data_IF_930342961798
#
_entry.id   IF_930342961798
#
_cell.length_a   1.000
_cell.length_b   1.000
_cell.length_c   1.000
_cell.angle_alpha   90.00
_cell.angle_beta   90.00
_cell.angle_gamma   90.00
#
_symmetry.space_group_name_H-M   'P 1'
#
loop_
_entity.id
_entity.type
_entity.pdbx_description
1 polymer ?
#
# COMPACT_ATOMS: atom_id res chain seq x y z
N UNK A 1 184.96 -36.68 -97.54
CA UNK A 1 184.13 -36.10 -96.64
C UNK A 1 182.22 -36.48 -96.61
N UNK A 2 181.88 -37.14 -97.71
CA UNK A 2 180.25 -37.79 -97.11
C UNK A 2 180.28 -39.14 -96.64
N UNK A 3 181.56 -39.86 -97.12
CA UNK A 3 181.53 -41.36 -96.28
C UNK A 3 181.85 -41.34 -95.59
N UNK A 4 182.57 -40.44 -94.38
CA UNK A 4 182.09 -40.50 -92.79
C UNK A 4 181.22 -40.59 -92.24
N UNK A 5 180.33 -39.56 -92.77
CA UNK A 5 178.60 -39.42 -92.41
C UNK A 5 177.40 -40.95 -92.93
N UNK A 6 178.12 -41.48 -93.91
CA UNK A 6 177.64 -42.75 -94.10
C UNK A 6 178.04 -43.55 -92.77
N UNK A 7 179.29 -43.96 -92.53
CA UNK A 7 179.73 -44.61 -91.97
C UNK A 7 178.98 -44.77 -90.57
N UNK A 8 178.99 -43.97 -90.14
CA UNK A 8 178.33 -42.84 -88.70
C UNK A 8 176.81 -43.15 -88.52
N UNK A 9 176.33 -43.02 -89.91
CA UNK A 9 174.56 -42.92 -89.93
C UNK A 9 174.34 -44.71 -90.42
N UNK A 10 175.35 -45.74 -90.68
CA UNK A 10 175.17 -46.59 -90.49
C UNK A 10 175.71 -47.93 -89.19
N UNK A 11 176.80 -47.06 -88.69
CA UNK A 11 176.62 -47.19 -87.17
C UNK A 11 175.61 -47.10 -85.95
N UNK A 12 174.79 -45.94 -86.12
CA UNK A 12 173.75 -45.25 -85.57
C UNK A 12 172.61 -46.50 -85.65
N UNK A 13 172.17 -46.69 -86.95
CA UNK A 13 171.04 -47.37 -87.38
C UNK A 13 170.87 -49.01 -86.94
N UNK A 14 172.43 -48.95 -87.02
CA UNK A 14 173.06 -50.53 -86.21
C UNK A 14 172.79 -51.23 -84.79
N UNK A 15 172.88 -49.37 -84.31
CA UNK A 15 172.92 -49.73 -82.73
C UNK A 15 171.34 -49.32 -82.36
N UNK A 16 170.30 -48.06 -83.85
CA UNK A 16 169.07 -48.37 -83.06
C UNK A 16 168.43 -49.63 -83.32
N UNK A 17 168.80 -50.03 -84.09
CA UNK A 17 168.36 -51.76 -84.70
C UNK A 17 168.31 -52.65 -83.22
N UNK A 18 169.74 -52.67 -83.01
CA UNK A 18 169.59 -53.74 -81.79
C UNK A 18 169.16 -53.17 -80.47
N UNK A 19 168.85 -51.96 -80.42
CA UNK A 19 167.86 -51.75 -79.05
C UNK A 19 166.57 -52.18 -79.49
N UNK A 20 166.08 -51.73 -81.08
CA UNK A 20 164.49 -52.15 -80.75
C UNK A 20 163.97 -53.68 -80.59
N UNK A 21 165.12 -54.84 -81.02
CA UNK A 21 164.91 -56.16 -80.83
C UNK A 21 165.55 -56.37 -79.44
N UNK A 22 166.25 -55.78 -78.51
CA UNK A 22 165.63 -56.20 -76.81
C UNK A 22 164.85 -55.81 -76.37
N UNK A 23 164.39 -54.34 -76.84
CA UNK A 23 162.96 -53.97 -76.24
C UNK A 23 161.82 -54.78 -75.65
N UNK A 24 160.97 -55.41 -76.55
CA UNK A 24 160.34 -56.63 -76.14
C UNK A 24 160.84 -57.38 -75.33
N UNK A 25 161.61 -57.93 -75.01
CA UNK A 25 162.19 -59.09 -73.74
C UNK A 25 162.26 -58.17 -72.35
N UNK A 26 162.84 -57.00 -72.63
CA UNK A 26 162.88 -56.35 -71.68
C UNK A 26 161.66 -55.81 -70.91
N UNK A 27 160.31 -55.13 -71.69
CA UNK A 27 159.72 -54.54 -71.39
C UNK A 27 158.87 -56.19 -70.86
N UNK A 28 158.39 -56.97 -71.58
CA UNK A 28 157.89 -58.39 -71.28
C UNK A 28 158.41 -58.88 -69.28
N UNK A 29 159.88 -58.64 -69.50
CA UNK A 29 160.32 -58.99 -67.90
C UNK A 29 160.18 -57.93 -66.72
N UNK A 30 160.16 -56.63 -67.16
CA UNK A 30 159.69 -55.37 -65.99
C UNK A 30 158.18 -55.81 -65.70
N UNK A 31 156.99 -55.61 -66.68
CA UNK A 31 156.13 -56.07 -66.30
C UNK A 31 155.63 -57.25 -65.36
N UNK A 32 156.74 -58.39 -65.46
CA UNK A 32 156.13 -59.39 -64.61
C UNK A 32 156.91 -58.93 -63.56
N UNK A 33 157.52 -58.25 -63.45
CA UNK A 33 158.61 -57.98 -61.68
C UNK A 33 157.83 -57.22 -61.43
N UNK A 34 156.58 -56.40 -62.04
CA UNK A 34 156.51 -55.03 -61.22
C UNK A 34 154.82 -55.65 -60.96
N UNK A 35 154.10 -56.71 -62.08
CA UNK A 35 152.91 -57.87 -61.46
C UNK A 35 152.87 -58.23 -60.31
N UNK A 36 154.73 -59.05 -60.15
CA UNK A 36 154.92 -59.95 -59.02
C UNK A 36 154.69 -58.85 -57.84
N UNK A 37 155.88 -57.78 -57.98
CA UNK A 37 156.13 -57.34 -56.70
C UNK A 37 154.53 -56.26 -55.89
N UNK A 38 153.80 -55.85 -56.99
CA UNK A 38 152.18 -55.30 -56.87
C UNK A 38 151.54 -56.69 -55.68
N UNK A 39 151.72 -57.98 -56.38
CA UNK A 39 150.69 -58.83 -55.87
C UNK A 39 151.65 -59.16 -54.28
N UNK A 40 152.73 -59.00 -54.30
CA UNK A 40 153.44 -59.28 -53.05
C UNK A 40 153.33 -57.78 -52.21
N UNK A 41 153.62 -56.79 -52.48
CA UNK A 41 152.67 -55.31 -51.74
C UNK A 41 151.76 -55.31 -51.44
N UNK A 42 150.36 -55.74 -52.09
CA UNK A 42 148.83 -55.34 -52.16
C UNK A 42 148.16 -56.32 -50.94
N UNK A 43 148.23 -55.90 -50.04
CA UNK A 43 147.29 -56.56 -48.64
C UNK A 43 146.16 -57.40 -48.67
N UNK A 44 145.65 -57.40 -49.93
CA UNK A 44 144.27 -58.44 -50.03
C UNK A 44 144.20 -58.53 -51.80
N UNK A 45 143.29 -60.35 -51.70
CA UNK A 45 143.63 -61.08 -52.35
C UNK A 45 141.81 -60.32 -53.79
N UNK A 46 142.11 -60.48 -54.80
CA UNK A 46 141.27 -60.13 -55.85
C UNK A 46 140.01 -60.68 -55.33
N UNK A 47 139.54 -61.76 -54.42
CA UNK A 47 138.47 -62.24 -53.76
C UNK A 47 138.12 -61.37 -52.79
N UNK A 48 139.08 -61.27 -51.89
CA UNK A 48 139.08 -60.14 -51.31
C UNK A 48 137.99 -58.98 -51.43
N UNK A 49 138.47 -58.20 -52.18
CA UNK A 49 138.32 -57.05 -52.98
C UNK A 49 136.75 -57.08 -53.75
N UNK A 50 136.04 -58.03 -54.13
CA UNK A 50 134.71 -58.45 -54.40
C UNK A 50 133.84 -58.71 -53.41
N UNK A 51 134.24 -59.46 -52.54
CA UNK A 51 133.71 -59.70 -51.30
C UNK A 51 133.25 -58.11 -50.23
N UNK A 52 134.58 -57.27 -50.33
CA UNK A 52 134.11 -56.07 -49.80
C UNK A 52 133.08 -55.03 -50.24
N UNK A 53 133.63 -54.88 -52.00
CA UNK A 53 132.74 -54.57 -52.63
C UNK A 53 131.05 -54.97 -52.57
N UNK A 54 130.90 -56.08 -52.61
CA UNK A 54 129.36 -56.53 -52.66
C UNK A 54 128.72 -56.66 -50.84
N UNK A 55 129.60 -56.70 -49.84
CA UNK A 55 129.45 -56.31 -48.46
C UNK A 55 129.36 -54.51 -48.45
N UNK A 56 129.82 -54.07 -48.84
CA UNK A 56 129.75 -52.32 -48.88
C UNK A 56 128.31 -52.41 -49.55
N UNK A 57 128.47 -52.39 -50.71
CA UNK A 57 126.46 -52.98 -51.70
C UNK A 57 125.39 -53.37 -50.61
N UNK A 58 125.60 -54.66 -50.18
CA UNK A 58 124.84 -55.17 -48.61
C UNK A 58 124.82 -54.00 -48.02
N UNK A 59 125.46 -53.44 -47.26
CA UNK A 59 125.13 -52.79 -45.82
C UNK A 59 124.50 -51.38 -46.71
N UNK A 60 124.80 -50.90 -47.95
CA UNK A 60 124.20 -49.61 -48.15
C UNK A 60 123.20 -50.32 -49.03
N UNK A 61 122.89 -50.91 -49.01
CA UNK A 61 121.03 -51.56 -49.37
C UNK A 61 119.80 -51.99 -48.16
N UNK A 62 121.05 -52.51 -46.96
CA UNK A 62 120.47 -52.65 -45.47
C UNK A 62 120.03 -50.97 -45.10
N UNK A 63 120.96 -50.27 -45.31
CA UNK A 63 121.02 -48.85 -44.49
C UNK A 63 119.82 -48.20 -45.66
N UNK A 64 119.49 -48.38 -47.20
CA UNK A 64 118.86 -47.50 -47.54
C UNK A 64 117.27 -48.35 -47.38
N UNK A 65 116.94 -49.73 -47.03
CA UNK A 65 116.23 -50.38 -46.67
C UNK A 65 115.45 -50.23 -45.43
N UNK A 66 116.67 -49.75 -44.61
CA UNK A 66 116.38 -49.55 -43.04
C UNK A 66 116.05 -48.22 -42.62
N UNK A 67 115.89 -47.55 -43.70
CA UNK A 67 115.74 -45.84 -43.80
C UNK A 67 114.68 -45.60 -44.13
N UNK A 68 114.42 -46.34 -45.41
CA UNK A 68 112.90 -46.62 -46.32
C UNK A 68 111.92 -46.95 -45.16
N UNK A 69 112.45 -47.84 -44.53
CA UNK A 69 111.05 -48.44 -43.93
C UNK A 69 110.64 -47.77 -42.58
N UNK A 70 112.03 -46.60 -41.88
CA UNK A 70 111.66 -45.88 -40.91
C UNK A 70 111.14 -44.20 -41.16
N UNK A 71 111.40 -44.02 -42.35
CA UNK A 71 110.82 -43.08 -43.28
C UNK A 71 109.20 -43.40 -43.49
N UNK A 72 109.28 -44.95 -44.06
CA UNK A 72 107.34 -45.00 -44.02
C UNK A 72 106.80 -45.25 -42.78
N UNK A 73 107.94 -45.53 -42.09
CA UNK A 73 106.91 -45.52 -40.07
C UNK A 73 106.16 -44.08 -40.16
N UNK A 74 107.16 -43.05 -39.78
CA UNK A 74 107.33 -41.72 -39.53
C UNK A 74 106.19 -40.76 -40.70
N UNK A 75 106.03 -41.40 -41.38
CA UNK A 75 104.77 -40.86 -42.29
C UNK A 75 103.23 -41.41 -42.55
N UNK A 76 103.87 -42.66 -41.61
CA UNK A 76 102.26 -43.49 -40.89
C UNK A 76 101.82 -43.06 -40.11
N UNK A 77 102.96 -42.54 -39.10
CA UNK A 77 102.34 -41.70 -37.93
C UNK A 77 101.90 -40.53 -38.01
N UNK A 78 102.71 -39.81 -39.42
CA UNK A 78 102.38 -38.47 -39.24
C UNK A 78 100.96 -38.51 -40.20
N UNK A 79 100.80 -39.59 -40.75
CA UNK A 79 98.89 -39.49 -41.35
C UNK A 79 98.47 -39.57 -40.22
N UNK A 80 98.76 -40.63 -39.45
CA UNK A 80 97.22 -41.35 -38.50
C UNK A 80 97.48 -39.82 -37.62
N UNK A 81 98.57 -38.76 -37.54
CA UNK A 81 98.65 -37.65 -36.64
C UNK A 81 97.62 -36.50 -37.01
N UNK A 82 97.88 -36.63 -38.75
CA UNK A 82 96.72 -35.79 -39.15
C UNK A 82 95.47 -35.98 -39.20
N UNK A 83 95.21 -37.62 -39.68
CA UNK A 83 93.64 -37.82 -40.02
C UNK A 83 93.32 -37.11 -38.00
N UNK A 84 93.64 -38.00 -37.03
CA UNK A 84 93.32 -37.41 -36.03
C UNK A 84 93.05 -35.64 -35.77
N UNK A 85 94.20 -35.19 -36.03
CA UNK A 85 93.69 -33.42 -35.82
C UNK A 85 93.06 -33.09 -36.65
N UNK A 86 92.55 -34.12 -37.72
CA UNK A 86 91.35 -33.71 -38.50
C UNK A 86 89.84 -33.88 -37.98
N UNK A 87 89.94 -34.93 -37.49
CA UNK A 87 89.00 -35.47 -36.44
C UNK A 87 88.17 -34.20 -35.75
N UNK A 88 89.58 -34.62 -34.88
CA UNK A 88 89.39 -33.44 -33.32
C UNK A 88 88.84 -32.14 -34.06
N UNK A 89 89.47 -31.37 -35.10
CA UNK A 89 89.08 -30.23 -35.99
C UNK A 89 87.39 -30.11 -36.39
N UNK A 90 87.19 -30.98 -36.81
CA UNK A 90 85.54 -31.14 -37.19
C UNK A 90 84.35 -31.34 -36.12
N UNK A 91 84.98 -31.96 -34.96
CA UNK A 91 84.25 -32.17 -33.64
C UNK A 91 84.76 -30.79 -32.98
N UNK A 92 85.53 -30.63 -32.78
CA UNK A 92 85.53 -28.48 -32.45
C UNK A 92 84.46 -27.89 -33.27
N UNK A 93 84.25 -27.92 -34.89
CA UNK A 93 83.46 -27.16 -35.13
C UNK A 93 82.11 -27.62 -35.16
N UNK A 94 81.89 -28.57 -34.36
CA UNK A 94 80.44 -29.08 -34.33
C UNK A 94 80.43 -28.50 -32.85
N UNK A 95 80.89 -28.49 -31.62
CA UNK A 95 81.20 -28.23 -30.86
C UNK A 95 81.02 -26.69 -30.64
N UNK A 96 81.54 -25.80 -31.58
CA UNK A 96 81.28 -24.22 -31.72
C UNK A 96 80.22 -23.85 -32.35
N UNK A 97 79.21 -24.52 -33.32
CA UNK A 97 78.19 -24.70 -34.05
C UNK A 97 77.12 -24.93 -32.78
N UNK A 98 76.97 -26.16 -31.90
CA UNK A 98 76.38 -26.42 -30.70
C UNK A 98 76.27 -25.14 -29.66
N UNK A 99 77.47 -24.75 -29.41
CA UNK A 99 77.36 -23.96 -28.26
C UNK A 99 76.82 -22.09 -29.22
N UNK A 100 76.91 -21.57 -30.00
CA UNK A 100 76.24 -20.67 -31.23
C UNK A 100 74.70 -20.90 -31.00
N UNK A 101 74.36 -22.52 -31.24
CA UNK A 101 73.01 -22.22 -31.28
C UNK A 101 72.20 -22.29 -29.78
N UNK A 102 72.90 -22.70 -28.98
CA UNK A 102 72.74 -22.87 -27.19
C UNK A 102 72.69 -21.35 -26.92
N UNK A 103 73.73 -20.64 -27.36
CA UNK A 103 74.12 -19.01 -26.75
C UNK A 103 72.64 -18.30 -28.18
N UNK A 104 72.31 -18.36 -28.64
CA UNK A 104 71.32 -18.11 -29.97
C UNK A 104 69.76 -17.91 -28.88
N UNK A 105 69.64 -19.49 -28.79
CA UNK A 105 68.49 -19.71 -27.70
C UNK A 105 68.24 -19.40 -26.22
N UNK A 106 69.35 -19.33 -25.74
CA UNK A 106 69.85 -18.53 -24.18
C UNK A 106 69.27 -17.10 -24.69
N UNK A 107 69.35 -16.11 -25.54
CA UNK A 107 69.22 -14.86 -25.99
C UNK A 107 67.93 -14.73 -26.14
N UNK A 108 67.13 -16.09 -27.47
CA UNK A 108 66.09 -15.88 -27.43
C UNK A 108 64.80 -16.02 -25.94
N UNK A 109 65.37 -16.78 -25.60
CA UNK A 109 64.61 -17.03 -24.11
C UNK A 109 64.74 -15.56 -22.99
N UNK A 110 65.90 -14.95 -23.15
CA UNK A 110 66.22 -13.94 -22.32
C UNK A 110 65.45 -12.34 -22.88
N UNK A 111 65.43 -12.67 -23.97
CA UNK A 111 63.67 -11.59 -24.67
C UNK A 111 62.69 -11.81 -24.21
N UNK A 112 62.64 -13.11 -24.49
CA UNK A 112 60.88 -13.98 -23.88
C UNK A 112 60.17 -13.59 -22.35
N UNK A 113 61.93 -13.44 -21.58
CA UNK A 113 61.65 -13.28 -20.16
C UNK A 113 61.65 -11.74 -19.86
N UNK A 114 61.80 -11.03 -20.47
CA UNK A 114 61.74 -9.93 -20.74
C UNK A 114 60.72 -8.91 -20.95
N UNK A 115 60.31 -9.51 -22.19
CA UNK A 115 58.81 -9.18 -22.20
C UNK A 115 57.77 -9.62 -21.52
N UNK A 116 57.82 -10.91 -20.87
CA UNK A 116 56.56 -11.47 -19.94
C UNK A 116 56.51 -10.49 -18.41
N UNK A 117 58.26 -9.76 -18.43
CA UNK A 117 58.19 -9.01 -17.55
C UNK A 117 57.61 -7.67 -17.48
N UNK A 118 57.65 -7.52 -18.94
CA UNK A 118 57.23 -6.20 -19.15
C UNK A 118 55.25 -6.18 -19.15
N UNK A 119 55.43 -7.34 -19.51
CA UNK A 119 53.92 -7.76 -19.54
C UNK A 119 53.14 -7.53 -18.06
N UNK A 120 53.68 -8.10 -17.61
CA UNK A 120 53.64 -8.50 -15.29
C UNK A 120 53.79 -6.98 -14.98
N UNK A 121 54.43 -6.17 -15.27
CA UNK A 121 54.35 -4.98 -15.65
C UNK A 121 53.21 -3.98 -15.43
N UNK A 122 52.65 -3.89 -16.68
CA UNK A 122 52.01 -3.58 -17.49
C UNK A 122 50.60 -3.78 -16.74
N UNK A 123 50.12 -5.29 -16.35
CA UNK A 123 49.25 -5.98 -15.51
C UNK A 123 49.28 -5.52 -14.58
N UNK A 124 50.13 -5.62 -13.14
CA UNK A 124 50.37 -4.94 -12.07
C UNK A 124 49.66 -3.60 -11.73
N UNK A 125 50.37 -2.62 -13.15
CA UNK A 125 50.08 -1.33 -12.86
C UNK A 125 48.22 -0.99 -13.56
N UNK A 126 47.76 -2.07 -14.10
CA UNK A 126 46.11 -1.87 -14.60
C UNK A 126 45.44 -2.68 -13.27
N UNK A 127 45.84 -3.60 -12.48
CA UNK A 127 45.41 -3.98 -11.57
C UNK A 127 45.64 -3.18 -10.32
N UNK A 128 46.80 -2.49 -9.99
CA UNK A 128 46.74 -0.88 -9.44
C UNK A 128 45.59 0.27 -9.81
N UNK A 129 45.18 0.58 -11.11
CA UNK A 129 44.37 1.28 -10.99
C UNK A 129 42.94 0.30 -11.00
N UNK A 130 42.61 -0.52 -11.57
CA UNK A 130 41.29 -0.89 -11.18
C UNK A 130 40.90 -1.46 -9.62
N UNK A 131 41.95 -1.44 -8.89
CA UNK A 131 41.86 -1.60 -7.36
C UNK A 131 42.01 -0.11 -7.11
N UNK A 132 42.25 0.96 -7.31
CA UNK A 132 41.84 2.40 -6.81
C UNK A 132 40.52 2.87 -7.43
N UNK A 133 39.91 2.30 -8.84
CA UNK A 133 38.72 2.85 -9.17
C UNK A 133 37.69 2.05 -8.31
N UNK A 134 37.93 0.55 -8.24
CA UNK A 134 37.05 0.20 -7.50
C UNK A 134 36.92 0.75 -5.99
N UNK A 135 37.82 1.15 -5.51
CA UNK A 135 37.58 1.81 -3.79
C UNK A 135 36.68 2.82 -4.04
N UNK A 136 37.14 4.27 -5.37
CA UNK A 136 36.12 4.81 -5.48
C UNK A 136 34.76 4.68 -5.58
N UNK A 137 34.71 3.61 -6.43
CA UNK A 137 33.27 3.18 -6.58
C UNK A 137 32.32 2.71 -5.36
N UNK A 138 33.14 1.65 -4.52
CA UNK A 138 32.90 1.23 -3.53
C UNK A 138 32.17 2.73 -2.07
N UNK A 139 33.29 3.58 -1.90
CA UNK A 139 33.25 4.53 -1.20
C UNK A 139 32.05 5.95 -2.02
N UNK A 140 31.79 5.86 -3.20
CA UNK A 140 30.74 6.18 -4.01
C UNK A 140 29.12 5.90 -3.41
N UNK A 141 29.20 4.19 -3.41
CA UNK A 141 28.31 3.36 -2.61
C UNK A 141 27.88 3.29 -1.80
N UNK A 142 28.60 3.33 -0.72
CA UNK A 142 28.23 4.05 0.68
C UNK A 142 28.05 5.02 0.83
N UNK A 143 28.56 5.96 -0.02
CA UNK A 143 28.05 7.66 0.27
C UNK A 143 26.19 7.60 -0.02
N UNK A 144 26.22 7.27 -1.36
CA UNK A 144 24.72 6.43 -1.87
C UNK A 144 24.02 5.94 -0.76
N UNK A 145 24.13 4.88 -0.16
CA UNK A 145 23.72 4.14 0.58
C UNK A 145 23.17 4.76 2.12
N UNK A 146 24.08 5.69 2.20
CA UNK A 146 24.21 7.00 3.62
C UNK A 146 22.79 7.70 3.17
N UNK A 147 23.08 8.51 1.96
CA UNK A 147 22.15 9.29 1.89
C UNK A 147 20.69 8.82 1.44
N UNK A 148 20.77 7.44 0.91
CA UNK A 148 19.10 6.43 1.03
C UNK A 148 18.60 6.63 2.40
N UNK A 149 19.73 6.18 3.61
CA UNK A 149 19.04 5.94 5.19
C UNK A 149 18.34 7.23 5.08
N UNK A 150 19.08 8.24 5.20
CA UNK A 150 18.92 9.52 5.35
C UNK A 150 17.57 10.27 5.09
N UNK A 151 17.37 9.82 3.86
CA UNK A 151 16.01 10.26 3.07
C UNK A 151 14.82 9.31 3.33
N UNK A 152 15.18 7.50 3.41
CA UNK A 152 13.96 6.73 4.04
C UNK A 152 13.47 7.51 5.47
N UNK A 153 14.58 7.72 6.56
CA UNK A 153 14.03 8.07 7.38
C UNK A 153 13.52 9.46 7.52
N UNK A 154 14.29 10.29 6.73
CA UNK A 154 12.75 11.62 6.33
C UNK A 154 11.71 11.08 5.78
N UNK A 155 11.48 9.90 5.34
CA UNK A 155 10.17 9.97 4.37
C UNK A 155 9.10 9.23 5.58
N UNK A 156 9.77 8.55 6.54
CA UNK A 156 9.12 7.98 7.78
C UNK A 156 8.34 9.20 8.46
N UNK A 157 9.00 9.71 8.52
CA UNK A 157 9.23 11.52 9.67
C UNK A 157 7.85 11.86 8.88
N UNK A 158 8.19 12.47 7.46
CA UNK A 158 6.78 12.34 7.10
C UNK A 158 5.71 12.27 6.86
N UNK A 159 5.59 10.47 6.84
CA UNK A 159 4.46 9.74 6.87
C UNK A 159 3.95 9.93 7.91
N UNK A 160 4.73 9.37 9.33
CA UNK A 160 4.28 9.80 10.65
C UNK A 160 3.99 11.41 11.03
N UNK A 161 4.47 12.11 10.12
CA UNK A 161 3.56 13.60 10.56
C UNK A 161 1.93 13.91 9.46
N UNK A 162 2.26 12.91 8.19
CA UNK A 162 0.94 13.19 7.45
C UNK A 162 0.06 11.97 8.45
N UNK A 163 0.19 11.37 9.23
CA UNK A 163 -0.82 10.22 9.91
C UNK A 163 -1.17 11.09 10.94
N UNK A 164 -0.29 11.45 11.54
CA UNK A 164 -0.59 12.60 12.66
C UNK A 164 -1.87 13.95 12.27
N UNK A 165 -1.04 14.75 11.21
CA UNK A 165 -2.40 15.75 10.73
C UNK A 165 -3.89 14.83 10.17
N UNK A 166 -3.99 13.51 9.67
CA UNK A 166 -5.19 12.52 9.28
C UNK A 166 -6.15 12.15 10.64
N UNK A 167 -4.73 12.14 11.84
CA UNK A 167 -5.64 11.76 13.32
C UNK A 167 -6.50 13.24 13.93
N UNK A 168 -5.23 14.24 14.00
CA UNK A 168 -5.93 15.88 13.86
C UNK A 168 -7.44 16.11 13.19
N UNK A 169 -7.16 15.78 11.79
CA UNK A 169 -8.31 16.23 11.28
C UNK A 169 -9.60 15.49 11.11
N UNK A 170 -9.47 13.99 11.53
CA UNK A 170 -10.37 12.95 12.43
C UNK A 170 -11.12 13.75 13.45
N UNK A 171 -9.96 14.09 14.06
CA UNK A 171 -10.75 14.65 15.69
C UNK A 171 -11.41 16.04 15.28
N UNK A 172 -10.85 16.82 14.33
CA UNK A 172 -11.69 18.26 14.06
C UNK A 172 -13.07 17.80 13.53
N UNK A 173 -12.83 16.89 13.03
CA UNK A 173 -14.62 16.68 11.93
C UNK A 173 -15.58 15.85 13.31
N UNK A 174 -14.74 15.16 14.05
CA UNK A 174 -16.11 14.92 15.19
C UNK A 174 -16.12 15.64 16.26
N UNK A 175 -14.95 16.84 15.96
CA UNK A 175 -15.74 18.39 17.16
C UNK A 175 -16.84 19.15 16.21
N UNK A 176 -16.20 19.06 14.92
CA UNK A 176 -17.51 19.56 14.07
C UNK A 176 -18.89 18.90 13.98
N UNK A 177 -18.79 17.85 14.05
CA UNK A 177 -20.42 17.13 14.21
C UNK A 177 -20.82 17.14 14.96
N UNK A 178 -20.53 17.16 16.60
CA UNK A 178 -20.79 17.56 17.92
C UNK A 178 -21.52 18.87 17.86
N UNK A 179 -20.27 19.63 17.53
CA UNK A 179 -21.30 21.57 17.58
C UNK A 179 -22.22 21.43 16.14
N UNK A 180 -22.00 21.15 15.53
CA UNK A 180 -23.57 20.55 14.28
C UNK A 180 -24.51 19.96 15.10
N UNK A 181 -24.81 19.13 16.02
CA UNK A 181 -25.67 18.43 16.60
C UNK A 181 -25.96 19.44 17.54
N UNK A 182 -25.09 20.09 18.59
CA UNK A 182 -25.08 21.43 19.84
C UNK A 182 -26.67 22.21 18.88
N UNK A 183 -26.12 22.73 17.91
CA UNK A 183 -26.85 24.14 16.99
C UNK A 183 -27.81 23.36 16.46
N UNK A 184 -27.96 22.22 16.29
CA UNK A 184 -29.04 21.83 16.14
C UNK A 184 -30.26 21.56 16.99
N UNK A 185 -29.70 21.15 18.09
CA UNK A 185 -30.83 21.12 19.23
C UNK A 185 -31.24 22.73 19.75
N UNK A 186 -30.42 23.35 19.83
CA UNK A 186 -30.47 25.17 20.03
C UNK A 186 -31.44 25.71 19.07
N UNK A 187 -31.35 25.23 17.81
CA UNK A 187 -32.83 25.36 16.88
C UNK A 187 -34.01 25.11 17.51
N UNK A 188 -33.76 23.38 17.68
CA UNK A 188 -35.23 23.10 17.86
C UNK A 188 -35.36 23.63 19.25
N UNK A 189 -34.99 23.67 20.35
CA UNK A 189 -35.45 24.23 21.53
C UNK A 189 -35.61 25.83 21.37
N UNK A 190 -34.91 26.83 20.61
CA UNK A 190 -35.59 27.90 20.27
C UNK A 190 -36.58 28.33 18.94
N UNK A 191 -37.29 27.34 18.38
CA UNK A 191 -38.40 26.77 17.54
C UNK A 191 -39.70 25.96 18.79
N UNK A 192 -39.30 25.66 19.60
CA UNK A 192 -40.74 25.40 21.00
C UNK A 192 -40.89 26.50 21.43
N UNK A 193 -39.62 27.08 22.22
CA UNK A 193 -39.59 28.56 22.59
C UNK A 193 -40.89 29.43 22.07
N UNK A 194 -40.35 29.47 20.43
CA UNK A 194 -41.50 30.57 19.71
C UNK A 194 -42.37 30.01 19.54
N UNK A 195 -42.89 28.75 19.59
CA UNK A 195 -43.93 28.32 19.51
C UNK A 195 -44.87 28.51 20.59
N UNK A 196 -44.36 28.30 21.96
CA UNK A 196 -45.12 28.65 22.99
C UNK A 196 -44.97 30.24 23.17
N UNK A 197 -44.48 30.92 23.02
CA UNK A 197 -44.59 32.35 22.52
C UNK A 197 -45.60 32.66 22.08
N UNK A 198 -45.42 32.22 21.04
CA UNK A 198 -47.32 32.05 20.31
C UNK A 198 -47.96 32.28 20.49
N UNK A 199 -48.23 30.83 21.31
CA UNK A 199 -49.19 30.23 22.07
C UNK A 199 -49.81 31.11 23.19
N UNK A 200 -48.85 31.36 24.41
CA UNK A 200 -49.11 32.24 25.13
C UNK A 200 -49.45 33.74 24.96
N UNK A 201 -49.12 34.12 23.98
CA UNK A 201 -49.76 35.58 23.40
C UNK A 201 -50.72 35.08 22.56
N UNK A 202 -51.73 34.44 22.00
CA UNK A 202 -52.81 33.90 21.84
C UNK A 202 -53.75 34.05 23.05
N UNK A 203 -53.32 32.99 23.97
CA UNK A 203 -53.87 32.87 25.25
C UNK A 203 -54.40 34.20 26.44
N UNK A 204 -53.22 35.06 26.08
CA UNK A 204 -53.04 36.56 26.41
C UNK A 204 -54.34 37.63 26.12
N UNK A 205 -54.26 37.52 24.37
CA UNK A 205 -55.69 38.18 23.30
C UNK A 205 -56.66 37.56 23.69
N UNK A 206 -56.61 35.72 24.13
CA UNK A 206 -57.70 35.63 24.36
C UNK A 206 -58.50 35.76 25.51
N UNK A 207 -57.46 35.96 26.75
CA UNK A 207 -57.86 36.92 27.94
C UNK A 207 -58.30 38.13 27.69
N UNK A 208 -57.52 38.99 27.28
CA UNK A 208 -57.97 40.29 26.84
C UNK A 208 -59.35 40.59 25.94
N UNK A 209 -59.81 39.91 25.23
CA UNK A 209 -60.77 39.71 24.56
C UNK A 209 -61.94 38.97 25.50
N UNK A 210 -61.67 38.32 26.24
CA UNK A 210 -62.51 37.41 27.45
C UNK A 210 -62.67 38.63 28.74
N UNK A 211 -61.72 39.62 28.99
CA UNK A 211 -61.75 41.01 30.02
C UNK A 211 -63.01 41.80 29.40
N UNK A 212 -62.54 42.39 28.10
CA UNK A 212 -62.97 43.29 27.46
C UNK A 212 -64.59 42.95 27.14
N UNK A 213 -65.17 41.99 26.72
CA UNK A 213 -66.22 41.20 26.97
C UNK A 213 -67.21 41.83 28.09
N UNK A 214 -66.06 40.87 29.51
CA UNK A 214 -67.02 41.61 30.71
C UNK A 214 -66.87 42.66 30.86
N UNK A 215 -66.02 43.43 30.70
CA UNK A 215 -66.12 45.15 30.96
C UNK A 215 -67.55 45.77 29.83
N UNK A 216 -67.51 45.17 28.89
CA UNK A 216 -68.79 45.27 28.23
C UNK A 216 -69.93 45.01 29.25
N UNK A 217 -69.93 43.60 29.36
CA UNK A 217 -71.31 43.03 30.37
C UNK A 217 -71.42 43.59 31.75
N UNK A 218 -70.25 44.45 32.27
CA UNK A 218 -70.33 45.20 33.51
C UNK A 218 -71.05 46.73 33.07
N UNK A 219 -70.37 47.25 32.01
CA UNK A 219 -71.18 48.39 32.01
C UNK A 219 -72.64 48.24 30.89
N UNK A 220 -73.13 47.82 30.75
CA UNK A 220 -74.06 46.88 30.60
C UNK A 220 -75.25 46.48 31.58
N UNK A 221 -74.95 45.94 32.90
CA UNK A 221 -75.33 46.36 33.87
C UNK A 221 -75.17 47.42 35.03
N UNK A 222 -74.31 48.35 34.49
CA UNK A 222 -74.31 49.77 35.35
C UNK A 222 -75.54 50.07 34.50
N UNK A 223 -75.18 50.49 33.05
CA UNK A 223 -76.32 51.34 32.36
C UNK A 223 -77.93 50.99 32.84
N UNK A 224 -77.80 49.39 32.81
CA UNK A 224 -79.02 48.80 33.40
C UNK A 224 -79.53 49.42 34.88
N UNK A 225 -78.55 49.52 35.32
CA UNK A 225 -78.81 49.73 37.16
C UNK A 225 -79.12 51.72 37.44
N UNK A 226 -78.57 52.15 36.60
CA UNK A 226 -78.67 53.61 36.37
C UNK A 226 -80.16 53.72 35.65
N UNK A 227 -80.75 53.25 34.67
CA UNK A 227 -82.19 52.75 33.94
C UNK A 227 -82.59 52.29 35.18
N UNK A 228 -82.39 51.66 35.58
CA UNK A 228 -83.19 50.80 37.10
C UNK A 228 -83.55 51.43 38.37
N UNK A 229 -82.72 52.47 38.32
CA UNK A 229 -82.46 53.74 39.15
C UNK A 229 -83.51 54.39 39.25
N UNK A 230 -83.19 55.12 37.34
CA UNK A 230 -84.17 56.20 37.13
C UNK A 230 -85.28 56.40 36.98
N UNK A 231 -86.04 54.76 36.93
CA UNK A 231 -87.10 54.01 36.96
C UNK A 231 -87.77 54.49 38.35
N UNK A 232 -86.72 54.03 39.25
CA UNK A 232 -87.33 54.18 40.91
C UNK A 232 -87.40 55.36 41.22
N UNK A 233 -86.36 56.39 41.06
CA UNK A 233 -86.61 57.55 41.53
C UNK A 233 -88.14 58.37 40.33
N UNK A 234 -87.87 57.98 39.20
CA UNK A 234 -89.06 58.18 38.54
C UNK A 234 -90.22 57.76 39.00
N UNK A 235 -90.26 56.46 39.46
CA UNK A 235 -91.76 55.26 40.78
C UNK A 235 -91.77 56.23 41.30
N UNK A 236 -90.82 56.71 42.75
CA UNK A 236 -90.40 57.40 44.31
C UNK A 236 -91.34 58.76 43.79
N UNK A 237 -90.78 60.04 42.28
CA UNK A 237 -91.43 61.36 42.60
C UNK A 237 -92.95 60.97 42.31
N UNK A 238 -93.56 59.91 41.08
CA UNK A 238 -94.60 59.72 41.07
C UNK A 238 -94.96 59.42 42.60
N UNK A 239 -94.99 58.38 43.76
CA UNK A 239 -95.32 57.94 44.69
C UNK A 239 -95.58 59.49 45.76
N UNK A 240 -94.17 60.82 44.97
CA UNK A 240 -94.31 61.64 46.23
C UNK A 240 -95.57 62.78 45.53
N UNK A 241 -95.87 62.40 44.45
CA UNK A 241 -96.71 63.31 43.39
C UNK A 241 -97.99 62.51 43.98
N UNK A 242 -98.53 61.27 44.14
CA UNK A 242 -99.38 60.36 44.82
C UNK A 242 -99.43 60.92 46.16
N UNK A 243 -98.97 60.91 46.74
CA UNK A 243 -98.97 61.31 48.07
C UNK A 243 -99.10 62.63 48.65
N UNK A 244 -98.35 63.53 47.90
CA UNK A 244 -99.14 65.21 48.17
C UNK A 244 -100.37 65.15 47.16
N UNK A 245 -100.55 64.31 46.28
CA UNK A 245 -102.26 64.73 45.52
C UNK A 245 -102.93 63.92 47.30
N UNK A 246 -103.05 62.80 48.02
CA UNK A 246 -103.61 62.17 48.53
C UNK A 246 -103.55 63.15 50.14
N UNK A 247 -102.26 63.89 50.19
CA UNK A 247 -101.88 64.98 50.93
C UNK A 247 -103.42 66.03 51.05
N UNK A 248 -103.29 66.05 49.65
CA UNK A 248 -104.38 67.58 49.09
C UNK A 248 -105.70 67.35 49.16
N UNK A 249 -105.63 65.91 49.16
CA UNK A 249 -106.91 65.24 49.19
C UNK A 249 -108.04 65.00 50.62
N UNK A 250 -106.75 64.23 51.35
CA UNK A 250 -107.15 64.38 52.93
C UNK A 250 -107.20 66.09 53.11
N UNK A 251 -107.06 67.00 52.92
CA UNK A 251 -106.94 67.77 53.51
C UNK A 251 -108.55 68.85 52.72
N UNK A 252 -108.57 68.41 51.24
CA UNK A 252 -110.00 68.76 50.81
C UNK A 252 -111.29 67.99 51.80
N UNK A 253 -110.70 66.43 51.53
CA UNK A 253 -111.50 66.03 52.38
C UNK A 253 -111.93 66.23 54.19
N UNK A 254 -110.36 67.03 54.85
CA UNK A 254 -110.49 68.00 55.86
C UNK A 254 -111.57 68.73 56.04
N UNK A 255 -111.29 69.79 54.80
CA UNK A 255 -112.08 71.02 54.52
C UNK A 255 -113.64 70.69 54.02
N UNK A 256 -114.02 69.75 53.29
CA UNK A 256 -115.61 68.64 52.75
C UNK A 256 -115.53 68.19 54.43
N UNK A 257 -115.12 67.48 55.40
CA UNK A 257 -115.35 66.88 56.41
C UNK A 257 -115.39 68.40 57.44
N UNK A 258 -115.04 69.39 57.85
CA UNK A 258 -115.44 70.34 58.84
C UNK A 258 -116.45 71.12 57.77
N UNK A 259 -117.00 71.09 56.44
CA UNK A 259 -118.34 72.02 55.82
C UNK A 259 -119.64 70.77 56.15
N UNK A 260 -119.01 69.38 56.06
CA UNK A 260 -119.87 68.41 56.22
C UNK A 260 -120.33 68.32 58.26
N UNK A 261 -119.49 68.57 58.78
CA UNK A 261 -119.34 68.87 60.11
C UNK A 261 -120.61 70.28 60.76
N UNK A 262 -120.46 71.38 59.82
CA UNK A 262 -120.74 72.70 59.31
C UNK A 262 -121.85 72.19 59.43
N UNK A 263 -122.79 71.32 58.53
CA UNK A 263 -124.10 70.89 58.14
C UNK A 263 -124.63 70.19 58.75
N UNK A 264 -123.66 68.89 59.15
CA UNK A 264 -123.97 67.90 60.50
C UNK A 264 -124.29 68.66 62.04
N UNK A 265 -123.58 70.08 62.32
CA UNK A 265 -124.17 70.68 62.98
C UNK A 265 -125.95 71.16 62.93
N UNK A 266 -125.84 71.15 61.52
CA UNK A 266 -127.83 71.33 61.51
C UNK A 266 -128.61 70.38 60.83
N UNK A 267 -127.83 69.12 60.79
CA UNK A 267 -128.79 67.95 60.83
C UNK A 267 -128.26 66.90 61.36
N UNK A 268 -127.65 67.06 62.66
CA UNK A 268 -127.88 66.14 63.81
C UNK A 268 -128.79 66.21 64.53
N UNK A 269 -129.86 67.24 64.80
CA UNK A 269 -131.21 66.45 65.19
C UNK A 269 -131.93 65.13 64.44
N UNK A 270 -131.24 64.46 63.73
CA UNK A 270 -131.77 63.09 62.77
C UNK A 270 -131.10 62.12 62.67
N UNK A 271 -129.31 61.87 62.69
CA UNK A 271 -128.85 60.59 63.53
C UNK A 271 -128.08 59.48 61.93
N UNK A 272 -127.63 58.82 62.35
CA UNK A 272 -126.90 57.21 61.33
C UNK A 272 -125.65 57.89 60.76
N UNK A 273 -125.26 57.22 60.12
CA UNK A 273 -124.23 55.81 60.78
C UNK A 273 -123.19 55.26 59.13
N UNK A 274 -122.49 54.17 59.75
CA UNK A 274 -120.98 53.19 58.52
C UNK A 274 -120.01 54.20 58.36
N UNK A 275 -118.68 53.09 57.92
CA UNK A 275 -117.98 52.25 57.90
C UNK A 275 -118.16 51.47 56.34
N UNK A 276 -117.05 50.77 55.45
CA UNK A 276 -115.46 50.23 56.44
C UNK A 276 -114.68 48.76 54.78
N UNK A 277 -113.47 48.80 55.16
CA UNK A 277 -112.95 47.58 54.12
C UNK A 277 -111.96 48.17 53.42
N UNK A 278 -110.66 46.19 52.81
CA UNK A 278 -109.85 46.42 52.22
C UNK A 278 -109.22 44.87 51.38
N UNK A 279 -107.95 44.77 51.03
CA UNK A 279 -106.83 43.98 50.86
C UNK A 279 -106.82 42.89 49.48
N UNK A 280 -106.42 41.70 49.19
CA UNK A 280 -105.16 41.54 48.08
C UNK A 280 -105.06 39.93 47.18
N UNK A 281 -103.46 40.09 46.67
CA UNK A 281 -102.67 38.39 46.61
C UNK A 281 -102.55 37.25 45.61
N UNK A 282 -101.20 36.72 45.68
CA UNK A 282 -101.02 35.41 45.57
C UNK A 282 -100.16 34.66 44.08
N UNK A 283 -99.93 33.63 44.21
CA UNK A 283 -99.11 32.65 43.09
C UNK A 283 -99.30 31.68 42.14
N UNK A 284 -98.44 30.72 41.74
CA UNK A 284 -97.47 29.49 42.36
C UNK A 284 -97.12 28.69 41.43
N UNK A 285 -96.05 27.86 41.49
CA UNK A 285 -95.96 26.17 40.70
C UNK A 285 -94.67 25.97 39.94
N UNK A 286 -93.96 24.65 39.83
CA UNK A 286 -92.91 23.99 39.10
C UNK A 286 -92.88 22.39 38.98
N UNK A 287 -91.97 21.72 38.17
CA UNK A 287 -92.33 20.07 37.84
C UNK A 287 -90.97 19.55 36.30
N UNK A 288 -90.80 18.16 36.93
CA UNK A 288 -90.02 16.23 36.45
C UNK A 288 -90.15 15.88 35.29
N UNK A 289 -89.43 15.11 34.54
CA UNK A 289 -89.37 13.35 33.84
C UNK A 289 -88.02 12.94 33.66
N UNK A 290 -88.19 11.39 33.84
CA UNK A 290 -86.71 10.61 33.11
C UNK A 290 -87.39 9.06 32.08
N UNK A 291 -86.14 8.74 31.82
CA UNK A 291 -86.14 7.29 31.53
C UNK A 291 -85.81 6.64 30.22
N UNK A 292 -84.88 6.26 29.48
CA UNK A 292 -84.04 5.40 28.69
C UNK A 292 -82.83 4.93 28.35
N UNK A 293 -81.89 4.53 29.49
CA UNK A 293 -80.88 4.69 29.53
C UNK A 293 -79.97 3.57 29.24
N UNK A 294 -80.09 2.41 29.53
CA UNK A 294 -79.22 0.96 29.62
C UNK A 294 -78.69 0.59 28.33
N UNK A 295 -79.76 0.45 26.76
CA UNK A 295 -79.12 0.21 25.63
C UNK A 295 -78.35 1.23 25.45
N UNK A 296 -78.11 2.23 25.80
CA UNK A 296 -77.14 3.31 25.02
C UNK A 296 -75.53 3.62 25.94
N UNK A 297 -75.99 2.75 27.09
CA UNK A 297 -74.68 2.90 27.39
C UNK A 297 -73.50 1.77 26.88
N UNK A 298 -74.24 0.46 26.98
CA UNK A 298 -73.65 -0.75 26.72
C UNK A 298 -72.82 -0.59 25.15
N UNK A 299 -73.27 0.22 24.00
CA UNK A 299 -72.90 0.20 22.93
C UNK A 299 -71.76 1.45 22.99
N UNK A 300 -72.02 2.80 24.08
CA UNK A 300 -70.94 3.25 24.32
C UNK A 300 -69.74 2.73 25.08
N UNK A 301 -70.14 2.69 25.90
CA UNK A 301 -68.62 1.33 27.03
C UNK A 301 -68.08 0.43 25.76
N UNK A 302 -68.83 -0.25 24.78
CA UNK A 302 -67.78 -1.04 23.93
C UNK A 302 -67.49 -0.26 22.66
N UNK A 303 -67.77 0.68 22.70
CA UNK A 303 -67.33 1.68 21.45
C UNK A 303 -65.81 2.67 22.00
N UNK A 304 -65.84 2.73 23.47
CA UNK A 304 -64.50 3.56 24.31
C UNK A 304 -63.66 2.31 24.18
N UNK A 305 -63.89 0.67 24.47
CA UNK A 305 -63.24 -0.35 24.49
C UNK A 305 -61.81 -0.33 23.21
N UNK A 306 -63.32 -0.52 22.29
CA UNK A 306 -62.68 -0.49 20.97
C UNK A 306 -61.46 0.10 20.44
N UNK A 307 -61.82 1.83 20.82
CA UNK A 307 -61.45 2.99 20.54
C UNK A 307 -60.17 2.70 21.86
N UNK A 308 -59.82 2.76 22.67
CA UNK A 308 -58.56 2.12 23.57
C UNK A 308 -58.06 1.13 22.64
N UNK A 309 -58.14 -0.03 22.85
CA UNK A 309 -57.30 -1.03 21.77
C UNK A 309 -56.69 -1.07 20.88
N UNK A 310 -57.90 0.01 19.98
CA UNK A 310 -57.44 0.56 18.52
C UNK A 310 -55.62 1.09 19.09
N UNK A 311 -55.79 2.63 19.33
CA UNK A 311 -54.88 3.84 19.76
C UNK A 311 -53.66 2.82 20.02
N UNK A 312 -53.93 1.84 21.51
CA UNK A 312 -52.85 0.67 21.98
C UNK A 312 -52.40 -0.15 20.86
N UNK A 313 -52.71 -0.52 19.50
CA UNK A 313 -52.47 -1.37 18.87
C UNK A 313 -51.63 -0.58 17.61
N UNK A 314 -52.01 0.41 17.26
CA UNK A 314 -51.33 1.59 16.41
C UNK A 314 -50.24 2.15 17.11
N UNK A 315 -49.93 2.40 18.15
CA UNK A 315 -48.24 2.75 18.67
C UNK A 315 -47.52 0.95 18.63
N UNK A 316 -48.32 -0.12 18.85
CA UNK A 316 -47.98 -1.61 18.72
C UNK A 316 -47.50 -1.33 16.96
N UNK A 317 -48.26 -1.03 16.50
CA UNK A 317 -47.79 -1.09 14.74
C UNK A 317 -46.59 -0.45 14.82
N UNK A 318 -46.84 1.14 15.32
CA UNK A 318 -45.18 1.83 14.73
C UNK A 318 -44.31 1.33 15.65
N UNK A 319 -44.00 0.59 16.85
CA UNK A 319 -42.85 0.04 17.38
C UNK A 319 -42.76 -1.53 17.05
N UNK A 320 -43.51 -1.89 16.47
CA UNK A 320 -43.16 -3.36 15.72
C UNK A 320 -42.43 -3.29 14.50
N UNK A 321 -42.85 -1.98 13.86
CA UNK A 321 -42.36 -1.70 12.45
C UNK A 321 -40.41 -1.83 12.69
N UNK A 322 -40.05 -1.95 14.03
CA UNK A 322 -38.77 -2.12 14.33
C UNK A 322 -38.10 -3.59 14.76
N UNK A 323 -39.26 -4.42 14.65
CA UNK A 323 -38.77 -5.71 15.25
C UNK A 323 -39.88 -6.63 14.38
N UNK A 324 -39.62 -7.86 13.42
CA UNK A 324 -40.27 -8.24 12.29
C UNK A 324 -40.03 -9.40 13.44
N UNK A 325 -40.96 -10.39 13.51
CA UNK A 325 -41.32 -11.64 13.90
C UNK A 325 -42.50 -12.10 14.98
N UNK A 326 -43.29 -10.84 15.26
CA UNK A 326 -44.39 -10.92 16.29
C UNK A 326 -45.35 -10.79 15.50
N UNK A 327 -45.31 -10.97 14.07
CA UNK A 327 -47.04 -10.92 13.05
C UNK A 327 -48.52 -11.83 13.46
N UNK A 328 -47.82 -13.10 13.57
CA UNK A 328 -49.04 -13.71 14.49
C UNK A 328 -49.79 -13.23 15.42
N UNK A 329 -49.47 -12.92 16.87
CA UNK A 329 -49.76 -12.43 17.23
C UNK A 329 -50.93 -11.02 17.34
N UNK A 330 -50.05 -10.29 15.89
CA UNK A 330 -50.68 -8.53 15.88
C UNK A 330 -51.88 -8.66 14.69
N UNK A 331 -51.95 -10.03 14.07
CA UNK A 331 -52.88 -10.69 12.89
C UNK A 331 -54.21 -11.11 14.08
N UNK A 332 -54.03 -11.62 15.14
CA UNK A 332 -54.82 -12.21 16.33
C UNK A 332 -55.44 -10.86 16.53
N UNK A 333 -54.70 -9.88 17.14
CA UNK A 333 -55.22 -8.56 17.77
C UNK A 333 -56.09 -8.33 16.95
N UNK A 334 -55.69 -7.51 15.94
CA UNK A 334 -56.33 -7.09 14.47
C UNK A 334 -57.87 -7.55 14.19
N UNK A 335 -57.52 -9.60 14.19
CA UNK A 335 -58.72 -9.78 13.92
C UNK A 335 -60.29 -10.03 14.85
N UNK A 336 -59.69 -9.71 15.87
CA UNK A 336 -60.60 -9.46 16.76
C UNK A 336 -60.96 -8.33 17.29
N UNK A 337 -60.64 -6.83 17.76
CA UNK A 337 -60.97 -5.35 16.60
C UNK A 337 -61.60 -5.33 16.02
N UNK A 338 -61.66 -5.88 15.02
CA UNK A 338 -62.46 -6.45 13.22
C UNK A 338 -63.46 -6.75 14.01
N UNK A 339 -63.70 -7.83 14.46
CA UNK A 339 -64.82 -8.28 14.83
C UNK A 339 -65.55 -7.89 15.69
N UNK A 340 -65.56 -6.99 16.90
CA UNK A 340 -65.54 -6.17 17.61
C UNK A 340 -66.15 -5.26 17.04
N UNK A 341 -65.87 -4.44 15.77
CA UNK A 341 -66.26 -3.48 15.76
C UNK A 341 -67.74 -3.85 14.15
N UNK A 342 -67.52 -4.88 14.27
CA UNK A 342 -68.37 -5.75 13.27
C UNK A 342 -69.70 -5.74 14.21
N UNK A 343 -70.11 -6.27 15.50
CA UNK A 343 -70.94 -6.79 16.58
C UNK A 343 -71.01 -5.29 16.99
N UNK A 344 -70.63 -4.39 17.11
CA UNK A 344 -70.75 -2.76 17.37
C UNK A 344 -71.84 -2.27 16.84
N UNK A 345 -71.55 -2.71 15.39
CA UNK A 345 -72.00 -1.90 14.17
C UNK A 345 -73.47 -2.72 14.23
N UNK A 346 -73.17 -4.07 13.88
CA UNK A 346 -74.55 -4.90 13.93
C UNK A 346 -75.65 -4.60 15.65
N UNK A 347 -74.91 -4.08 16.84
CA UNK A 347 -75.81 -3.56 17.56
C UNK A 347 -76.18 -2.19 17.95
N UNK A 348 -75.34 -1.19 17.20
CA UNK A 348 -75.82 0.28 16.72
C UNK A 348 -76.95 0.18 15.95
N UNK A 349 -76.84 -0.63 14.79
CA UNK A 349 -77.94 -0.64 13.92
C UNK A 349 -78.81 -1.19 14.19
N UNK A 350 -79.03 -1.73 15.11
CA UNK A 350 -80.15 -3.14 15.60
C UNK A 350 -80.47 -3.95 15.05
N UNK A 351 -81.87 -4.66 15.26
CA UNK A 351 -82.18 -5.80 15.13
C UNK A 351 -82.46 -5.74 12.86
N UNK A 352 -82.09 -4.79 12.68
CA UNK A 352 -82.54 -4.69 11.27
C UNK A 352 -81.33 -4.54 9.95
N UNK A 353 -80.16 -4.52 10.96
CA UNK A 353 -78.92 -4.45 10.28
C UNK A 353 -78.88 -5.36 8.96
N UNK A 354 -78.34 -5.24 8.18
CA UNK A 354 -77.89 -6.40 6.87
C UNK A 354 -76.33 -7.10 6.98
N UNK A 355 -75.72 -6.59 8.16
CA UNK A 355 -74.99 -7.39 8.79
C UNK A 355 -74.78 -8.58 9.53
N UNK A 356 -76.33 -8.74 10.23
CA UNK A 356 -76.94 -10.18 10.69
C UNK A 356 -76.78 -10.90 9.28
N UNK A 357 -77.03 -10.69 8.46
CA UNK A 357 -77.80 -11.51 7.25
C UNK A 357 -76.15 -12.20 6.85
N UNK A 358 -75.94 -10.98 6.64
CA UNK A 358 -74.17 -11.35 6.20
C UNK A 358 -72.84 -12.22 6.57
N UNK A 359 -73.23 -12.12 8.26
CA UNK A 359 -72.75 -12.88 8.85
C UNK A 359 -73.04 -14.40 8.65
N UNK A 360 -74.49 -14.68 9.01
CA UNK A 360 -74.68 -16.23 8.65
C UNK A 360 -74.29 -16.51 6.86
N UNK A 361 -74.79 -16.22 6.05
CA UNK A 361 -74.35 -16.23 4.75
C UNK A 361 -72.32 -16.39 4.79
N UNK A 362 -71.81 -15.91 5.69
CA UNK A 362 -70.07 -15.92 6.00
C UNK A 362 -69.98 -17.06 6.72
N UNK A 363 -70.78 -17.43 7.59
CA UNK A 363 -70.12 -18.80 8.47
C UNK A 363 -70.59 -20.13 7.93
N UNK A 364 -71.74 -20.14 7.06
CA UNK A 364 -71.75 -21.74 5.84
C UNK A 364 -70.73 -21.63 4.73
N UNK A 365 -70.05 -21.32 4.82
CA UNK A 365 -68.86 -21.15 3.33
C UNK A 365 -67.57 -21.58 3.92
N UNK A 366 -67.33 -21.34 5.27
CA UNK A 366 -66.09 -22.10 5.73
C UNK A 366 -65.92 -23.30 5.79
N UNK A 367 -65.07 -23.95 5.27
CA UNK A 367 -64.93 -25.24 5.21
C UNK A 367 -63.36 -25.82 5.83
N UNK A 368 -62.75 -25.01 6.56
CA UNK A 368 -61.75 -25.14 6.96
C UNK A 368 -61.39 -24.94 9.07
N UNK A 369 -60.48 -25.58 9.24
CA UNK A 369 -60.27 -25.60 10.75
C UNK A 369 -59.78 -24.67 11.16
N UNK A 370 -60.23 -23.22 11.34
CA UNK A 370 -59.83 -22.36 11.66
C UNK A 370 -60.83 -21.06 11.83
N UNK A 371 -61.26 -20.62 13.16
CA UNK A 371 -62.32 -19.65 13.55
C UNK A 371 -62.30 -18.61 12.81
N UNK A 372 -63.10 -18.25 12.19
CA UNK A 372 -63.26 -16.72 10.98
C UNK A 372 -63.56 -15.52 11.51
N UNK A 373 -63.64 -14.39 11.36
CA UNK A 373 -63.69 -13.17 11.68
C UNK A 373 -65.92 -13.32 11.99
N UNK A 374 -66.75 -14.25 10.83
CA UNK A 374 -67.79 -14.00 11.10
C UNK A 374 -68.00 -14.41 12.43
N UNK A 375 -67.73 -16.02 12.66
CA UNK A 375 -67.97 -16.79 13.60
C UNK A 375 -67.81 -15.51 15.33
N UNK A 376 -66.44 -15.09 15.09
CA UNK A 376 -66.09 -14.48 16.34
C UNK A 376 -67.22 -13.13 16.33
N UNK A 377 -67.24 -12.28 15.52
CA UNK A 377 -68.55 -11.40 15.26
C UNK A 377 -69.78 -11.33 15.91
N UNK A 378 -70.89 -13.14 15.50
CA UNK A 378 -71.61 -13.94 15.74
C UNK A 378 -71.65 -14.05 17.10
N UNK A 379 -70.34 -14.49 17.68
CA UNK A 379 -70.50 -14.70 19.37
C UNK A 379 -70.19 -13.42 20.03
N UNK A 380 -70.07 -12.54 19.38
CA UNK A 380 -69.46 -11.25 20.26
C UNK A 380 -71.46 -10.37 20.40
N UNK A 381 -72.29 -10.93 19.64
CA UNK A 381 -73.71 -10.22 19.16
C UNK A 381 -74.04 -10.93 20.41
N UNK A 382 -74.20 -12.44 20.45
CA UNK A 382 -74.59 -13.55 20.93
C UNK A 382 -74.97 -13.31 22.83
N UNK A 383 -73.27 -12.96 22.75
CA UNK A 383 -72.81 -12.83 24.38
C UNK A 383 -72.01 -11.33 24.61
N UNK A 384 -72.39 -10.63 24.47
CA UNK A 384 -71.98 -9.03 24.88
C UNK A 384 -71.28 -9.22 26.48
N UNK A 385 -70.17 -8.51 26.51
CA UNK A 385 -69.25 -8.80 27.00
C UNK A 385 -69.43 -8.20 28.26
N UNK A 386 -69.85 -8.72 29.62
CA UNK A 386 -70.43 -8.27 30.93
C UNK A 386 -69.83 -7.14 31.33
N UNK A 387 -70.01 -6.53 32.00
CA UNK A 387 -69.54 -5.23 33.07
C UNK A 387 -68.77 -6.29 34.21
N UNK A 388 -67.13 -5.59 34.50
CA UNK A 388 -66.76 -5.71 35.66
C UNK A 388 -65.68 -5.22 36.14
#
# INVERSE_FOLDING_TARGET
MIEYALLFGLGFLTAAFLVFLVSPAVHRRIVWYTENRLKATMPLSPQEVRAQKDMVRALYAAENARTAQDLLREREKSLSLQLRHDALAVDAGRFAAEIGELQAQIGEMHVEAADQRSHLRKDENYISQLKTNLHIAEQSAANKESELTTMRTRLSKLGEQADGLRIDLAARETEAESLKFRVNALRDERDTLRQDVSLLQKRAKDAEQKLTQQQHMVIRLEDKAARDSASATEKENLVARRQQEIAKLKEQLKAANAEIRKVNRVLRDAGLAGMVAEMPAEMTAEDTTTSTLDTAMITAEMGEDVRKRSAALAERLQKAKAVTGRDGAIREEIASIAANMVALTALSEGPASPIRTLLVEAAEKNTNDRVSLADRATAIIADPPSVR
#
